data_IF_222725439028
#
_entry.id   IF_222725439028
#
_cell.length_a   1.000
_cell.length_b   1.000
_cell.length_c   1.000
_cell.angle_alpha   90.00
_cell.angle_beta   90.00
_cell.angle_gamma   90.00
#
_symmetry.space_group_name_H-M   'P 1'
#
loop_
_entity.id
_entity.type
_entity.pdbx_description
1 polymer ?
#
# COMPACT_ATOMS: atom_id res chain seq x y z
N UNK A 1 -2.09 -34.12 -30.27
CA UNK A 1 -3.05 -34.05 -29.19
C UNK A 1 -5.12 -33.68 -29.20
N UNK A 2 -5.52 -34.41 -28.07
CA UNK A 2 -7.00 -34.12 -28.41
C UNK A 2 -7.51 -32.84 -28.31
N UNK A 3 -8.07 -32.37 -28.92
CA UNK A 3 -9.12 -30.82 -28.43
C UNK A 3 -9.45 -30.84 -27.33
N UNK A 4 -10.21 -31.99 -26.48
CA UNK A 4 -10.52 -31.76 -25.05
C UNK A 4 -8.70 -31.88 -24.25
N UNK A 5 -7.99 -31.89 -24.35
CA UNK A 5 -6.99 -31.95 -24.02
C UNK A 5 -6.20 -30.62 -23.93
N UNK A 6 -6.07 -30.03 -24.82
CA UNK A 6 -5.70 -28.87 -25.24
C UNK A 6 -6.73 -27.83 -24.61
N UNK A 7 -7.84 -27.78 -24.57
CA UNK A 7 -8.97 -27.06 -23.73
C UNK A 7 -8.82 -27.26 -22.49
N UNK A 8 -8.52 -28.69 -21.69
CA UNK A 8 -8.45 -28.54 -20.30
C UNK A 8 -7.07 -27.98 -20.20
N UNK A 9 -5.87 -28.21 -21.08
CA UNK A 9 -4.85 -27.47 -20.53
C UNK A 9 -4.53 -25.35 -20.44
N UNK A 10 -5.55 -25.16 -21.51
CA UNK A 10 -5.74 -23.77 -21.41
C UNK A 10 -6.79 -23.21 -20.20
N UNK A 11 -7.54 -24.41 -19.82
CA UNK A 11 -8.55 -23.65 -18.76
C UNK A 11 -7.45 -23.24 -17.76
N UNK A 12 -6.79 -25.25 -17.32
CA UNK A 12 -5.61 -24.68 -15.88
C UNK A 12 -4.65 -23.90 -16.47
N UNK A 13 -4.10 -23.21 -17.54
CA UNK A 13 -3.15 -22.41 -17.56
C UNK A 13 -3.75 -21.11 -17.14
N UNK A 14 -5.52 -20.97 -17.29
CA UNK A 14 -6.06 -19.53 -17.14
C UNK A 14 -6.32 -19.57 -15.98
N UNK A 15 -6.17 -20.11 -14.89
CA UNK A 15 -6.52 -20.70 -13.75
C UNK A 15 -5.43 -20.29 -12.56
N UNK A 16 -4.20 -20.71 -13.69
CA UNK A 16 -2.88 -19.99 -12.79
C UNK A 16 -2.62 -18.31 -13.16
N UNK A 17 -3.53 -17.99 -14.11
CA UNK A 17 -3.12 -16.35 -14.41
C UNK A 17 -4.36 -15.55 -13.26
N UNK A 18 -4.94 -15.90 -12.16
CA UNK A 18 -5.79 -14.70 -11.82
C UNK A 18 -4.75 -14.76 -10.66
N UNK A 19 -3.86 -13.67 -10.54
CA UNK A 19 -3.20 -13.04 -9.44
C UNK A 19 -4.00 -12.27 -8.40
N UNK A 20 -3.68 -12.74 -6.90
CA UNK A 20 -4.23 -11.89 -5.73
C UNK A 20 -3.89 -10.82 -6.23
N UNK A 21 -4.64 -9.46 -6.30
CA UNK A 21 -4.42 -8.05 -6.16
C UNK A 21 -4.17 -7.94 -5.19
N UNK A 22 -3.47 -7.04 -4.64
CA UNK A 22 -3.14 -6.12 -3.72
C UNK A 22 -3.81 -4.48 -3.90
N UNK A 23 -4.53 -3.77 -2.38
CA UNK A 23 -4.53 -2.50 -2.73
C UNK A 23 -3.99 -1.97 -1.20
N UNK A 24 -3.52 -0.60 -1.29
CA UNK A 24 -2.92 -0.08 -0.73
C UNK A 24 -3.56 1.13 -0.78
N UNK A 25 -4.43 1.88 0.50
CA UNK A 25 -5.05 3.21 0.79
C UNK A 25 -4.72 4.12 1.58
N UNK A 26 -4.16 5.18 1.40
CA UNK A 26 -3.82 5.86 2.90
C UNK A 26 -4.46 7.18 2.75
N UNK A 27 -4.75 8.19 3.99
CA UNK A 27 -5.24 9.05 3.74
C UNK A 27 -3.90 10.22 3.85
N UNK A 28 -4.02 11.31 3.36
CA UNK A 28 -3.07 12.42 3.43
C UNK A 28 -3.42 13.51 3.79
N UNK A 29 -3.34 14.03 4.76
CA UNK A 29 -3.97 15.30 5.32
C UNK A 29 -3.35 16.85 4.50
N UNK A 30 -3.61 17.66 4.58
CA UNK A 30 -2.63 18.51 3.35
C UNK A 30 -2.27 19.55 5.14
N UNK A 31 -2.58 19.27 6.42
CA UNK A 31 -2.05 19.67 7.46
C UNK A 31 -0.75 19.25 7.58
N UNK A 32 -0.89 17.81 7.47
CA UNK A 32 0.28 16.86 7.98
C UNK A 32 1.25 17.29 6.85
N UNK A 33 1.08 17.46 5.98
CA UNK A 33 2.25 17.66 4.89
C UNK A 33 3.07 18.98 5.48
N UNK A 34 1.98 20.09 5.44
CA UNK A 34 2.77 21.36 5.96
C UNK A 34 3.77 21.14 7.44
N UNK A 35 2.97 21.09 8.47
CA UNK A 35 3.84 20.58 9.64
C UNK A 35 4.82 19.56 9.44
N UNK A 36 5.38 18.65 8.51
CA UNK A 36 6.59 17.92 8.38
C UNK A 36 7.39 18.41 7.56
N UNK A 37 6.76 19.58 6.53
CA UNK A 37 7.93 20.31 5.70
C UNK A 37 8.65 21.40 6.60
N UNK A 38 7.47 22.25 7.42
CA UNK A 38 7.86 23.26 8.67
C UNK A 38 8.57 22.97 9.72
N UNK A 39 8.99 21.31 9.74
CA UNK A 39 9.77 21.16 11.25
C UNK A 39 9.25 21.27 12.47
N UNK A 40 7.48 21.15 12.46
CA UNK A 40 6.68 21.82 13.62
C UNK A 40 6.67 19.98 14.25
N UNK A 41 6.70 19.30 13.59
CA UNK A 41 6.25 18.19 14.74
C UNK A 41 7.39 17.44 14.25
N UNK A 42 7.55 16.45 15.39
CA UNK A 42 8.17 14.93 15.55
C UNK A 42 7.59 14.73 14.33
N UNK A 43 8.68 12.63 14.03
CA UNK A 43 8.00 11.68 12.48
C UNK A 43 6.37 11.27 12.81
N UNK A 44 5.36 12.08 11.52
CA UNK A 44 4.16 11.61 11.64
C UNK A 44 3.75 10.67 11.01
N UNK A 45 2.64 10.00 11.49
CA UNK A 45 2.21 8.59 11.07
C UNK A 45 0.86 8.99 10.35
N UNK A 46 0.76 8.71 9.02
CA UNK A 46 -0.81 8.24 8.94
C UNK A 46 -1.11 6.85 8.65
N UNK A 47 -2.50 6.80 8.94
CA UNK A 47 -3.29 5.64 8.96
C UNK A 47 -3.56 5.07 7.35
N UNK A 48 -2.97 3.78 7.47
CA UNK A 48 -3.34 3.17 5.79
C UNK A 48 -3.83 1.62 5.76
N UNK A 49 -4.92 1.12 4.90
CA UNK A 49 -5.89 0.07 5.17
C UNK A 49 -4.63 -0.44 3.68
N UNK A 50 -4.06 -1.63 3.95
CA UNK A 50 -3.97 -2.41 3.23
C UNK A 50 -4.79 -3.74 3.00
N UNK A 51 -5.43 -4.22 2.20
CA UNK A 51 -6.36 -4.93 1.42
C UNK A 51 -5.40 -5.53 0.47
N UNK A 52 -5.65 -7.29 1.17
CA UNK A 52 -4.99 -8.07 0.51
C UNK A 52 -6.30 -9.17 -0.16
N UNK A 53 -6.33 -9.66 -1.25
CA UNK A 53 -7.07 -10.96 -1.61
C UNK A 53 -7.13 -12.35 -0.72
N UNK A 54 -7.70 -13.01 0.03
CA UNK A 54 -7.66 -14.10 0.70
C UNK A 54 -7.43 -15.55 -0.48
N UNK A 55 -6.42 -15.96 -0.03
CA UNK A 55 -6.19 -17.54 -0.69
C UNK A 55 -7.04 -18.38 -0.06
N UNK A 56 -7.79 -18.03 0.73
CA UNK A 56 -8.68 -18.92 1.46
C UNK A 56 -8.49 -18.75 2.94
N UNK A 57 -9.93 -19.23 3.68
CA UNK A 57 -10.03 -18.42 4.88
C UNK A 57 -9.36 -19.77 6.12
N UNK A 58 -8.79 -20.21 5.70
CA UNK A 58 -7.99 -21.05 6.78
C UNK A 58 -6.73 -20.01 6.73
N UNK A 59 -5.90 -19.41 5.85
CA UNK A 59 -4.73 -19.12 5.80
C UNK A 59 -5.07 -17.38 6.10
N UNK A 60 -6.29 -17.07 6.09
CA UNK A 60 -6.18 -15.50 6.72
C UNK A 60 -5.38 -14.89 7.76
N UNK A 61 -5.35 -16.29 8.91
CA UNK A 61 -4.56 -15.43 10.44
C UNK A 61 -3.23 -15.38 9.95
N UNK A 62 -2.36 -15.94 8.63
CA UNK A 62 -1.14 -16.12 8.44
C UNK A 62 -0.96 -14.78 7.55
N UNK A 63 -1.88 -14.22 6.86
CA UNK A 63 -2.22 -13.14 6.12
C UNK A 63 -1.88 -11.79 6.80
N UNK A 64 -2.68 -11.71 7.99
CA UNK A 64 -2.71 -10.85 9.24
C UNK A 64 -1.43 -11.00 10.10
N UNK A 65 -0.99 -11.95 10.19
CA UNK A 65 0.55 -11.77 11.07
C UNK A 65 1.59 -11.65 10.19
N UNK A 66 1.66 -11.85 8.71
CA UNK A 66 3.02 -11.38 7.64
C UNK A 66 2.54 -9.61 7.70
N UNK A 67 1.27 -9.29 7.75
CA UNK A 67 0.88 -7.62 7.89
C UNK A 67 1.73 -7.48 9.40
N UNK A 68 1.24 -8.07 10.45
CA UNK A 68 1.42 -7.49 11.48
C UNK A 68 2.89 -7.42 11.99
N UNK A 69 3.85 -8.07 11.22
CA UNK A 69 5.06 -8.54 11.77
C UNK A 69 6.17 -7.74 10.14
N UNK A 70 5.65 -6.49 9.42
CA UNK A 70 6.51 -5.93 8.78
C UNK A 70 5.60 -4.52 9.07
N UNK A 71 4.58 -4.31 9.02
CA UNK A 71 3.90 -2.70 9.82
C UNK A 71 4.08 -2.64 10.43
N UNK A 72 3.63 -1.29 10.76
CA UNK A 72 3.68 -0.44 12.29
C UNK A 72 2.14 -0.08 12.81
N UNK A 73 1.69 -0.76 14.11
CA UNK A 73 0.91 -0.60 14.94
C UNK A 73 -0.32 -0.89 13.78
N UNK A 74 -0.45 -2.42 13.26
CA UNK A 74 -1.62 -2.85 12.63
C UNK A 74 -2.35 -3.68 13.01
N UNK A 75 -3.52 -3.05 12.81
CA UNK A 75 -5.40 -3.02 13.56
C UNK A 75 -6.40 -3.43 12.88
N UNK A 76 -6.93 -3.56 13.67
CA UNK A 76 -8.52 -3.66 12.84
C UNK A 76 -8.40 -4.41 11.59
N UNK A 77 -7.98 -5.74 12.02
CA UNK A 77 -7.81 -6.87 10.76
C UNK A 77 -9.20 -7.29 10.44
N UNK A 78 -9.93 -7.40 9.41
CA UNK A 78 -11.32 -7.52 8.89
C UNK A 78 -11.14 -8.35 7.63
N UNK A 79 -12.02 -9.25 7.95
CA UNK A 79 -12.24 -9.69 6.28
C UNK A 79 -13.40 -9.42 5.50
N UNK A 80 -13.62 -8.59 4.28
CA UNK A 80 -14.70 -8.08 3.21
C UNK A 80 -14.85 -8.81 2.10
N UNK A 81 -15.83 -9.08 1.19
CA UNK A 81 -15.98 -9.55 0.24
C UNK A 81 -17.00 -9.01 -0.67
N UNK A 82 -16.39 -8.91 -1.80
CA UNK A 82 -16.49 -7.55 -2.67
C UNK A 82 -15.93 -8.38 -4.06
N UNK A 83 -17.42 -8.03 -4.98
CA UNK A 83 -17.14 -9.26 -6.32
C UNK A 83 -17.18 -10.73 -6.06
N UNK A 84 -17.73 -11.69 -5.44
CA UNK A 84 -17.21 -12.92 -5.32
C UNK A 84 -16.09 -13.39 -4.41
N UNK A 85 -15.29 -12.42 -4.13
CA UNK A 85 -13.81 -12.14 -4.18
C UNK A 85 -13.37 -11.47 -2.44
N UNK A 86 -13.03 -12.30 -1.54
CA UNK A 86 -12.70 -12.27 -0.39
C UNK A 86 -11.26 -11.64 0.11
N UNK A 87 -11.59 -10.23 0.47
CA UNK A 87 -10.39 -9.49 1.41
C UNK A 87 -9.94 -9.80 2.42
N UNK A 88 -8.85 -9.61 3.02
CA UNK A 88 -8.20 -9.09 4.68
C UNK A 88 -8.16 -7.88 4.03
N UNK A 89 -8.65 -7.03 5.54
CA UNK A 89 -8.08 -5.64 5.30
C UNK A 89 -7.72 -5.61 6.64
N UNK A 90 -6.66 -4.62 6.89
CA UNK A 90 -5.60 -4.51 7.85
C UNK A 90 -5.28 -3.35 7.88
N UNK A 91 -5.31 -2.38 9.36
CA UNK A 91 -5.46 -1.15 9.42
C UNK A 91 -3.84 -0.54 10.02
N UNK A 92 -2.93 0.05 9.40
CA UNK A 92 -1.46 0.21 9.59
C UNK A 92 -1.16 1.47 9.76
N UNK A 93 0.27 1.89 10.30
CA UNK A 93 0.72 3.39 10.34
C UNK A 93 1.61 3.55 9.64
N UNK A 94 2.09 4.34 8.41
CA UNK A 94 2.83 4.44 7.54
C UNK A 94 3.70 6.18 8.37
N UNK A 95 4.75 5.96 8.10
CA UNK A 95 5.22 7.47 8.33
C UNK A 95 5.20 8.53 7.14
N UNK A 96 5.46 9.31 8.06
CA UNK A 96 5.49 11.07 6.60
C UNK A 96 7.23 11.79 7.04
N UNK A 97 7.79 11.51 5.86
CA UNK A 97 9.29 11.96 6.39
C UNK A 97 9.81 12.99 5.37
N UNK A 98 9.95 13.85 5.39
CA UNK A 98 10.72 14.78 4.63
C UNK A 98 11.62 14.28 3.78
N UNK A 99 12.21 14.68 2.11
CA UNK A 99 12.74 13.84 1.14
C UNK A 99 14.07 14.07 1.65
N UNK A 100 14.63 14.98 2.27
CA UNK A 100 16.26 14.61 2.92
C UNK A 100 16.58 13.62 3.96
N UNK A 101 15.26 13.25 4.42
CA UNK A 101 15.46 12.13 5.63
C UNK A 101 14.77 10.70 4.94
N UNK A 102 14.70 10.62 4.00
CA UNK A 102 13.77 9.61 3.32
C UNK A 102 14.21 8.00 3.13
N UNK A 103 16.02 8.04 4.06
CA UNK A 103 16.37 6.86 4.37
C UNK A 103 16.09 6.94 5.88
N UNK A 104 15.52 7.18 6.54
CA UNK A 104 14.55 6.77 8.13
C UNK A 104 13.59 5.46 7.40
N UNK A 105 13.44 5.46 6.28
CA UNK A 105 12.43 4.87 5.62
C UNK A 105 13.57 3.19 5.89
N UNK A 106 14.63 3.09 5.57
CA UNK A 106 15.16 1.76 5.58
C UNK A 106 15.34 2.00 6.69
N UNK A 107 15.99 3.06 7.47
CA UNK A 107 16.57 2.40 8.72
C UNK A 107 15.48 2.03 10.01
N UNK A 108 14.50 2.34 9.48
CA UNK A 108 13.20 1.81 10.13
C UNK A 108 12.38 0.67 9.96
N UNK A 109 12.69 0.01 9.10
CA UNK A 109 12.74 -0.98 7.92
C UNK A 109 10.78 -0.71 7.52
N UNK A 110 10.70 0.53 7.16
CA UNK A 110 9.17 0.67 6.94
C UNK A 110 8.88 -0.02 5.66
N UNK A 111 7.87 -0.79 5.33
CA UNK A 111 8.12 -0.64 3.76
C UNK A 111 7.09 0.42 2.57
N UNK A 112 6.74 1.14 3.07
CA UNK A 112 6.05 2.12 2.55
C UNK A 112 5.95 3.70 3.10
N UNK A 113 5.93 4.54 2.78
CA UNK A 113 6.06 6.05 3.61
C UNK A 113 5.82 7.01 2.85
N UNK A 114 5.21 8.35 3.55
CA UNK A 114 4.63 9.65 2.01
C UNK A 114 6.09 10.31 2.51
N UNK A 115 6.75 10.67 1.33
CA UNK A 115 7.58 11.17 1.05
C UNK A 115 7.36 12.98 0.61
N UNK A 116 7.52 13.76 1.36
CA UNK A 116 7.19 15.69 1.47
C UNK A 116 8.64 16.19 1.71
N UNK A 117 8.20 17.47 1.03
CA UNK A 117 9.31 18.24 0.39
C UNK A 117 8.65 19.44 0.50
N UNK A 118 9.67 21.00 0.80
CA UNK A 118 9.61 21.98 0.42
C UNK A 118 10.02 22.54 -0.90
N UNK A 119 9.00 23.19 -1.98
CA UNK A 119 9.00 23.15 -2.84
C UNK A 119 9.64 25.29 -3.11
N UNK A 120 9.69 25.55 -2.07
CA UNK A 120 9.80 26.82 -1.50
C UNK A 120 8.57 27.74 -2.15
N UNK A 121 9.06 29.00 -1.52
CA UNK A 121 7.56 29.94 -2.03
C UNK A 121 6.07 29.89 -1.34
N UNK A 122 6.11 29.06 -0.67
CA UNK A 122 4.80 28.33 0.29
C UNK A 122 4.25 27.23 -0.47
N UNK A 123 4.95 26.42 -1.38
CA UNK A 123 4.90 25.36 -2.34
C UNK A 123 4.73 23.73 -1.84
N UNK A 124 4.57 23.12 -1.74
CA UNK A 124 5.12 21.31 -1.28
C UNK A 124 4.73 20.51 -2.02
N UNK A 125 5.64 19.59 -2.26
CA UNK A 125 5.19 18.37 -2.46
C UNK A 125 5.40 17.22 -1.84
N UNK A 126 4.56 16.16 -2.24
CA UNK A 126 4.42 15.00 -2.07
C UNK A 126 5.03 13.55 -3.00
N UNK A 127 5.37 12.36 -2.28
CA UNK A 127 5.45 11.41 -3.15
C UNK A 127 5.32 10.22 -2.42
N UNK A 128 4.92 8.93 -2.67
CA UNK A 128 5.23 7.38 -2.21
C UNK A 128 6.83 6.84 -2.31
N UNK A 129 7.15 6.99 -1.17
CA UNK A 129 8.48 6.21 -0.87
C UNK A 129 8.00 4.70 -0.59
N UNK A 130 8.82 3.64 -0.89
CA UNK A 130 8.46 2.33 -1.38
C UNK A 130 10.04 1.92 -1.27
N UNK A 131 10.17 1.47 0.47
CA UNK A 131 11.21 0.39 0.42
C UNK A 131 11.52 -0.48 -0.06
N UNK A 132 12.03 -1.05 -1.23
CA UNK A 132 11.91 -2.35 -2.04
C UNK A 132 12.68 -3.60 -1.48
N UNK A 133 13.79 -3.41 -0.21
CA UNK A 133 13.93 -4.15 0.63
C UNK A 133 13.29 -5.03 1.12
N UNK A 134 12.29 -4.00 2.03
CA UNK A 134 11.09 -4.52 2.71
C UNK A 134 10.06 -5.68 2.39
N UNK A 135 9.79 -4.52 1.06
CA UNK A 135 8.68 -5.01 0.49
C UNK A 135 9.07 -5.96 -0.48
N UNK A 136 10.14 -6.41 -0.56
CA UNK A 136 10.59 -8.15 -1.95
C UNK A 136 11.02 -9.24 -0.53
N UNK A 137 11.15 -8.93 0.47
CA UNK A 137 10.97 -9.47 1.53
C UNK A 137 10.03 -10.38 2.23
N UNK A 138 8.90 -9.32 2.37
CA UNK A 138 7.46 -8.80 2.57
C UNK A 138 6.81 -10.47 1.17
N UNK A 139 7.40 -9.84 -0.24
CA UNK A 139 6.22 -10.49 -0.77
C UNK A 139 7.17 -12.02 -1.11
N UNK A 140 8.46 -12.14 -0.81
CA UNK A 140 8.92 -13.53 -0.77
C UNK A 140 8.61 -14.29 0.31
N UNK A 141 7.80 -13.66 1.39
CA UNK A 141 7.54 -14.67 2.63
C UNK A 141 5.99 -15.32 2.17
N UNK A 142 5.48 -13.83 1.87
CA UNK A 142 3.90 -14.04 0.65
C UNK A 142 4.31 -15.26 0.05
N UNK A 143 4.84 -15.58 -0.59
CA UNK A 143 5.04 -16.41 -1.74
C UNK A 143 5.63 -18.16 -1.10
N UNK A 144 6.25 -17.48 -0.06
CA UNK A 144 6.83 -18.96 0.54
C UNK A 144 5.83 -19.74 1.46
N UNK A 145 5.15 -18.98 1.73
CA UNK A 145 3.94 -19.25 3.02
C UNK A 145 2.27 -19.98 2.57
N UNK A 146 2.07 -19.23 1.46
CA UNK A 146 0.91 -19.17 0.80
C UNK A 146 1.06 -19.73 -0.59
N UNK A 147 1.95 -19.98 -0.92
CA UNK A 147 2.44 -20.33 -2.50
C UNK A 147 1.64 -19.54 -3.58
N UNK A 148 1.70 -18.57 -3.21
CA UNK A 148 1.25 -17.30 -4.81
C UNK A 148 2.23 -16.57 -5.04
N UNK A 149 2.22 -16.17 -5.93
CA UNK A 149 3.05 -15.08 -6.25
C UNK A 149 2.80 -13.61 -6.87
N UNK A 150 2.83 -13.27 -5.29
CA UNK A 150 2.50 -11.47 -5.01
C UNK A 150 3.83 -10.56 -5.52
N UNK A 151 3.32 -9.85 -6.12
CA UNK A 151 4.49 -8.58 -6.48
C UNK A 151 4.12 -7.23 -6.16
N UNK A 152 4.89 -6.33 -6.35
CA UNK A 152 4.32 -4.77 -5.85
C UNK A 152 3.48 -4.37 -7.83
N UNK A 153 3.70 -4.92 -8.64
CA UNK A 153 3.11 -4.74 -9.90
C UNK A 153 1.49 -5.14 -9.44
N UNK A 154 1.04 -6.39 -8.72
CA UNK A 154 -0.19 -6.74 -8.68
C UNK A 154 -0.92 -5.66 -7.83
N UNK A 155 0.27 -4.45 -6.80
CA UNK A 155 -0.91 -3.87 -5.85
C UNK A 155 -0.80 -2.54 -6.78
N UNK A 156 -1.83 -2.15 -6.12
CA UNK A 156 -3.04 -0.86 -6.67
C UNK A 156 -2.72 0.00 -5.15
N UNK A 157 -1.89 1.52 -5.42
CA UNK A 157 -1.25 2.26 -4.32
C UNK A 157 -2.51 3.80 -4.38
N UNK A 158 -3.28 4.04 -3.64
CA UNK A 158 -4.18 5.22 -3.72
C UNK A 158 -3.69 5.98 -2.27
N UNK A 159 -3.39 7.40 -2.65
CA UNK A 159 -3.54 8.39 -1.57
C UNK A 159 -4.49 9.26 -1.75
N UNK A 160 -5.59 9.53 -0.70
CA UNK A 160 -6.59 10.27 -0.88
C UNK A 160 -6.25 11.78 -0.09
N UNK A 161 -5.70 12.18 -0.72
CA UNK A 161 -5.14 13.64 -0.42
C UNK A 161 -6.70 14.44 -0.03
N UNK A 162 -6.80 14.74 1.24
CA UNK A 162 -8.06 15.61 2.20
C UNK A 162 -7.11 17.04 2.25
N UNK A 163 -7.90 17.68 1.96
CA UNK A 163 -7.76 19.31 2.42
C UNK A 163 -8.50 19.58 3.61
N UNK A 164 -8.10 19.47 4.92
CA UNK A 164 -8.69 19.97 6.62
C UNK A 164 -8.49 21.40 6.59
N UNK A 165 -7.85 21.99 6.03
CA UNK A 165 -7.27 23.11 6.05
C UNK A 165 -8.51 24.64 6.03
N UNK A 166 -8.19 25.77 6.38
CA UNK A 166 -9.49 26.75 6.05
C UNK A 166 -9.13 27.11 4.55
N UNK A 167 -8.18 26.62 3.97
CA UNK A 167 -8.09 27.44 2.43
C UNK A 167 -8.17 26.80 1.11
N UNK A 168 -8.37 27.59 0.29
CA UNK A 168 -7.98 26.41 -1.26
C UNK A 168 -6.74 26.45 -1.25
N UNK A 169 -6.62 24.71 -1.34
CA UNK A 169 -5.38 24.27 -2.18
C UNK A 169 -5.52 24.02 -3.67
N UNK A 170 -4.35 24.47 -4.39
CA UNK A 170 -4.02 23.95 -5.38
C UNK A 170 -3.22 22.86 -5.74
N UNK A 171 -3.21 21.95 -6.02
CA UNK A 171 -3.02 20.26 -6.22
C UNK A 171 -2.61 20.16 -7.86
N UNK A 172 -1.15 19.82 -8.06
CA UNK A 172 -0.99 19.56 -9.43
C UNK A 172 -0.32 18.12 -9.27
N UNK A 173 -1.48 17.12 -10.05
CA UNK A 173 -0.26 15.44 -10.19
C UNK A 173 0.24 15.39 -11.22
N UNK A 174 1.30 14.51 -11.04
CA UNK A 174 2.02 13.55 -12.23
C UNK A 174 1.97 11.95 -12.13
N UNK A 175 1.99 11.67 -12.87
CA UNK A 175 2.01 10.68 -13.04
C UNK A 175 1.25 9.41 -12.03
N UNK A 176 0.06 10.18 -11.86
CA UNK A 176 -0.87 9.07 -10.89
C UNK A 176 -2.61 9.28 -11.45
N UNK A 177 -3.31 8.33 -11.74
CA UNK A 177 -4.58 8.30 -12.06
C UNK A 177 -5.31 9.18 -11.30
N UNK A 178 -5.78 10.16 -11.44
CA UNK A 178 -7.13 10.98 -10.20
C UNK A 178 -8.38 10.69 -10.27
N UNK A 179 -8.96 10.33 -9.29
CA UNK A 179 -10.23 10.07 -9.11
C UNK A 179 -10.69 11.46 -8.00
N UNK A 180 -11.67 12.82 -8.56
CA UNK A 180 -12.40 13.72 -7.89
C UNK A 180 -13.55 13.20 -7.20
N UNK A 181 -13.82 12.07 -7.22
CA UNK A 181 -15.43 11.56 -7.03
C UNK A 181 -15.61 11.84 -5.05
#
# INVERSE_FOLDING_TARGET
MSRKLSIAALLVIALFLTGCGGTFVTDLYVQDIIEVVEGTEETLFTVATIAVESPGDQYNPQVIELIELNFRDATNSRTTTKDYTTHILVDVKIPIVVLEDYYQLWENDDPIGIVVMDMGEGSSAFGLGLNSDVLDELFAAFSEQLWEAISIQNFAFTVRLLNDTRNVISVALQGVYVNQV
#
